data_IF_219512977677
#
_entry.id   IF_219512977677
#
_cell.length_a   1.000
_cell.length_b   1.000
_cell.length_c   1.000
_cell.angle_alpha   90.00
_cell.angle_beta   90.00
_cell.angle_gamma   90.00
#
_symmetry.space_group_name_H-M   'P 1'
#
loop_
_entity.id
_entity.type
_entity.pdbx_description
1 polymer ?
#
# COMPACT_ATOMS: atom_id res chain seq x y z
N UNK A 1 -6.89 16.17 4.14
CA UNK A 1 -6.96 15.47 3.43
C UNK A 1 -8.06 16.17 2.53
N UNK A 2 -9.28 16.78 2.47
CA UNK A 2 -9.86 17.14 1.47
C UNK A 2 -9.41 18.44 1.24
N UNK A 3 -9.07 19.09 2.12
CA UNK A 3 -8.71 20.12 1.36
C UNK A 3 -7.26 20.42 0.33
N UNK A 4 -6.71 18.34 0.39
CA UNK A 4 -5.26 18.61 -0.94
C UNK A 4 -6.03 17.94 -2.07
N UNK A 5 -7.05 17.56 -1.39
CA UNK A 5 -7.85 16.57 -2.63
C UNK A 5 -8.26 18.31 -3.55
N UNK A 6 -8.64 19.11 -3.10
CA UNK A 6 -9.63 20.09 -3.39
C UNK A 6 -9.00 20.75 -4.06
N UNK A 7 -7.92 21.30 -3.62
CA UNK A 7 -6.49 21.71 -4.01
C UNK A 7 -6.04 21.35 -5.54
N UNK A 8 -5.42 19.97 -5.47
CA UNK A 8 -5.30 19.28 -6.99
C UNK A 8 -6.57 19.34 -7.81
N UNK A 9 -7.63 18.98 -7.24
CA UNK A 9 -8.87 18.75 -8.67
C UNK A 9 -8.89 20.50 -9.19
N UNK A 10 -8.77 21.64 -8.20
CA UNK A 10 -8.98 22.81 -8.63
C UNK A 10 -7.63 23.25 -9.91
N UNK A 11 -6.58 22.92 -9.22
CA UNK A 11 -5.29 24.04 -9.58
C UNK A 11 -4.40 23.24 -10.58
N UNK A 12 -3.77 22.17 -10.21
CA UNK A 12 -3.63 20.98 -10.85
C UNK A 12 -4.44 20.43 -12.15
N UNK A 13 -5.25 19.55 -11.48
CA UNK A 13 -5.96 18.82 -12.77
C UNK A 13 -6.70 17.82 -11.96
N UNK A 14 -7.47 17.14 -12.64
CA UNK A 14 -8.37 15.73 -12.79
C UNK A 14 -7.30 14.80 -12.15
N UNK A 15 -7.51 14.37 -10.96
CA UNK A 15 -6.97 13.40 -10.42
C UNK A 15 -7.42 11.73 -10.74
N UNK A 16 -6.10 10.96 -11.50
CA UNK A 16 -6.38 9.94 -12.14
C UNK A 16 -5.92 8.74 -11.30
N UNK A 17 -4.61 8.88 -10.63
CA UNK A 17 -4.41 7.57 -9.90
C UNK A 17 -4.07 8.31 -8.50
N UNK A 18 -4.64 7.60 -7.23
CA UNK A 18 -4.04 7.89 -6.09
C UNK A 18 -3.01 6.40 -5.66
N UNK A 19 -2.38 6.67 -4.90
CA UNK A 19 -1.40 5.80 -4.13
C UNK A 19 -1.24 5.69 -2.64
N UNK A 20 -1.55 5.42 -2.13
CA UNK A 20 -1.48 5.25 -0.75
C UNK A 20 0.11 4.56 -0.29
N UNK A 21 0.91 4.97 0.00
CA UNK A 21 2.57 4.15 0.26
C UNK A 21 3.01 4.93 1.66
N UNK A 22 1.82 4.43 2.51
CA UNK A 22 2.24 4.98 3.87
C UNK A 22 2.88 4.12 4.44
N UNK A 23 3.95 4.07 5.23
CA UNK A 23 4.79 2.55 5.74
C UNK A 23 4.62 3.57 7.37
N UNK A 24 4.68 2.34 8.38
CA UNK A 24 4.11 2.35 9.52
C UNK A 24 4.63 1.02 10.30
N UNK A 25 5.87 0.70 9.68
CA UNK A 25 6.96 -0.43 9.77
C UNK A 25 7.37 -0.03 11.39
N UNK A 26 7.23 -0.69 12.65
CA UNK A 26 7.48 -0.65 13.71
C UNK A 26 7.58 -1.95 14.12
N UNK A 27 8.77 -2.15 15.07
CA UNK A 27 9.09 -3.74 15.82
C UNK A 27 9.19 -3.70 17.08
N UNK A 28 8.16 -4.19 18.03
CA UNK A 28 8.28 -4.22 19.28
C UNK A 28 7.46 -5.16 19.88
N UNK A 29 8.04 -6.33 20.92
CA UNK A 29 7.07 -7.20 21.28
C UNK A 29 5.47 -7.00 22.36
N UNK A 30 5.25 -7.84 21.77
CA UNK A 30 3.66 -7.31 22.60
C UNK A 30 3.57 -6.54 24.09
N UNK A 31 4.21 -6.86 24.80
CA UNK A 31 4.60 -6.32 25.94
C UNK A 31 4.98 -4.95 25.94
N UNK A 32 6.10 -4.59 25.29
CA UNK A 32 6.50 -2.90 24.63
C UNK A 32 5.53 -2.63 23.86
N UNK A 33 4.73 -2.81 23.23
CA UNK A 33 3.73 -2.48 22.40
C UNK A 33 2.89 -1.71 23.13
N UNK A 34 2.83 -0.25 23.75
CA UNK A 34 2.44 0.50 24.32
C UNK A 34 0.61 1.21 23.05
N UNK A 35 0.10 1.54 24.30
CA UNK A 35 -1.31 1.70 23.37
C UNK A 35 -0.75 3.13 22.33
N UNK A 36 -0.21 3.88 22.56
CA UNK A 36 -0.10 4.89 22.06
C UNK A 36 0.56 4.60 20.34
N UNK A 37 1.95 3.92 20.78
CA UNK A 37 2.16 3.00 19.60
C UNK A 37 1.12 2.38 18.54
N UNK A 38 0.38 1.31 19.19
CA UNK A 38 -0.42 0.75 18.33
C UNK A 38 -1.51 1.66 17.92
N UNK A 39 -1.93 2.66 18.13
CA UNK A 39 -2.90 3.56 17.65
C UNK A 39 -2.40 4.40 16.64
N UNK A 40 -0.72 4.93 17.29
CA UNK A 40 -0.37 5.92 16.05
C UNK A 40 -0.06 4.69 14.54
N UNK A 41 0.31 3.47 14.54
CA UNK A 41 0.63 2.56 13.57
C UNK A 41 -0.48 2.65 13.08
N UNK A 42 -1.97 2.38 13.47
CA UNK A 42 -3.16 1.93 12.89
C UNK A 42 -3.42 3.16 12.36
N UNK A 43 -3.60 4.89 13.33
CA UNK A 43 -3.74 6.08 12.33
C UNK A 43 -3.27 6.05 11.19
N UNK A 44 -1.72 5.99 10.97
CA UNK A 44 -1.06 6.18 10.06
C UNK A 44 -1.32 5.10 8.62
N UNK A 45 -1.43 4.13 8.93
CA UNK A 45 -1.31 2.49 8.12
C UNK A 45 -3.17 2.18 7.64
N UNK A 46 -3.98 2.62 9.06
CA UNK A 46 -5.29 2.23 8.54
C UNK A 46 -6.19 3.57 8.38
N UNK A 47 -6.54 4.35 8.99
CA UNK A 47 -7.51 5.55 9.03
C UNK A 47 -6.77 5.82 7.92
N UNK A 48 -5.82 6.76 8.20
CA UNK A 48 -5.51 7.46 6.82
C UNK A 48 -5.23 7.47 5.60
N UNK A 49 -5.50 5.34 5.20
CA UNK A 49 -5.93 4.90 4.38
C UNK A 49 -7.26 5.07 3.61
N UNK A 50 -8.35 4.81 4.61
CA UNK A 50 -9.64 5.35 4.48
C UNK A 50 -10.10 6.80 4.43
N UNK A 51 -9.11 7.63 4.57
CA UNK A 51 -9.29 9.61 4.57
C UNK A 51 -9.27 9.12 2.95
N UNK A 52 -7.65 9.12 2.64
CA UNK A 52 -7.07 9.36 1.57
C UNK A 52 -8.34 8.50 0.13
N UNK A 53 -8.49 7.02 0.43
CA UNK A 53 -9.54 6.51 -0.46
C UNK A 53 -10.72 7.26 -0.51
N UNK A 54 -11.94 7.65 0.56
CA UNK A 54 -12.65 8.07 1.00
C UNK A 54 -12.63 9.54 -0.37
N UNK A 55 -11.78 10.12 -0.32
CA UNK A 55 -11.67 11.64 -0.95
C UNK A 55 -11.16 11.47 -2.38
N UNK A 56 -10.60 9.98 -2.44
CA UNK A 56 -9.79 9.77 -3.76
C UNK A 56 -11.75 9.41 -4.91
N UNK A 57 -12.33 8.55 -4.23
CA UNK A 57 -13.64 8.16 -4.33
C UNK A 57 -14.56 9.29 -4.77
N UNK A 58 -14.94 10.21 -4.08
CA UNK A 58 -15.62 11.50 -3.74
C UNK A 58 -15.02 12.27 -5.51
N UNK A 59 -14.20 12.06 -6.09
CA UNK A 59 -13.49 12.95 -7.29
C UNK A 59 -13.44 12.06 -8.46
N UNK A 60 -13.41 10.54 -8.18
CA UNK A 60 -13.27 9.78 -9.48
C UNK A 60 -14.66 9.41 -9.84
N UNK A 61 -15.66 9.15 -8.81
CA UNK A 61 -16.96 8.64 -8.96
C UNK A 61 -17.53 9.17 -10.23
N UNK A 62 -17.74 10.71 -10.21
CA UNK A 62 -18.43 11.65 -11.10
C UNK A 62 -18.24 11.53 -12.61
N UNK A 63 -16.95 11.21 -12.37
CA UNK A 63 -15.72 10.40 -14.35
C UNK A 63 -15.60 9.37 -14.43
N UNK A 64 -16.39 8.72 -13.62
CA UNK A 64 -16.25 6.96 -13.81
C UNK A 64 -15.02 6.40 -14.46
N UNK A 65 -14.12 7.04 -13.71
CA UNK A 65 -12.49 6.98 -14.03
C UNK A 65 -11.72 7.44 -13.06
N UNK A 66 -10.52 6.04 -13.10
CA UNK A 66 -9.51 6.97 -12.03
C UNK A 66 -8.91 5.00 -11.18
N UNK A 67 -8.15 5.08 -10.93
CA UNK A 67 -7.05 3.80 -9.74
C UNK A 67 -6.82 4.32 -8.55
N UNK A 68 -6.99 3.46 -7.55
CA UNK A 68 -6.62 3.95 -6.36
C UNK A 68 -5.53 2.74 -5.71
N UNK A 69 -4.89 2.53 -5.29
CA UNK A 69 -3.58 1.52 -4.84
C UNK A 69 -3.25 1.76 -3.39
N UNK A 70 -3.63 0.56 -2.64
CA UNK A 70 -2.94 0.72 -1.59
C UNK A 70 -2.16 0.01 -0.76
N UNK A 71 -0.73 0.33 -0.86
CA UNK A 71 0.26 -0.52 -1.16
C UNK A 71 0.43 -1.36 0.94
N UNK A 72 0.40 -2.85 0.33
CA UNK A 72 0.43 -3.83 1.35
C UNK A 72 1.42 -4.24 1.41
N UNK A 73 1.82 -5.08 2.33
CA UNK A 73 3.08 -5.45 3.18
C UNK A 73 2.90 -7.14 3.02
N UNK A 74 3.97 -7.54 3.55
CA UNK A 74 3.67 -9.25 4.32
C UNK A 74 3.12 -9.51 5.20
N UNK A 75 2.80 -7.87 5.53
CA UNK A 75 2.07 -7.91 6.96
C UNK A 75 0.47 -7.98 6.94
N UNK A 76 0.16 -7.48 5.65
CA UNK A 76 -0.89 -7.59 5.10
C UNK A 76 -1.68 -9.28 5.31
N UNK A 77 -0.66 -9.63 4.88
CA UNK A 77 -1.08 -11.36 4.90
C UNK A 77 -0.73 -12.25 6.33
N UNK A 78 0.29 -11.83 7.07
CA UNK A 78 0.51 -12.69 8.02
C UNK A 78 0.94 -12.06 9.15
N UNK A 79 0.78 -12.03 10.39
CA UNK A 79 1.56 -11.48 11.84
C UNK A 79 2.91 -11.93 11.66
N UNK A 80 3.86 -11.45 12.32
CA UNK A 80 5.23 -11.71 12.84
C UNK A 80 5.20 -11.24 13.98
N UNK A 81 6.34 -12.09 15.18
CA UNK A 81 6.64 -12.29 16.40
C UNK A 81 7.08 -10.51 16.25
N UNK A 82 6.85 -9.50 17.16
CA UNK A 82 7.28 -7.86 17.11
C UNK A 82 6.36 -7.42 15.99
N UNK A 83 5.58 -7.83 15.58
CA UNK A 83 4.94 -6.64 14.30
C UNK A 83 3.47 -6.88 14.58
N UNK A 84 3.01 -6.64 15.75
CA UNK A 84 1.59 -6.85 16.41
C UNK A 84 0.62 -5.45 15.93
N UNK A 85 1.35 -3.91 16.17
CA UNK A 85 0.80 -2.80 15.80
C UNK A 85 0.57 -2.78 14.25
N UNK A 86 1.98 -3.39 13.79
CA UNK A 86 2.41 -3.08 11.67
C UNK A 86 0.91 -3.92 10.68
N UNK A 87 1.05 -5.59 11.44
CA UNK A 87 0.10 -6.45 11.26
C UNK A 87 -1.11 -6.12 11.01
N UNK A 88 -1.64 -5.55 12.24
CA UNK A 88 -2.74 -4.91 12.50
C UNK A 88 -3.64 -4.02 11.49
N UNK A 89 -2.47 -3.02 11.27
CA UNK A 89 -2.90 -1.74 10.31
C UNK A 89 -2.72 -2.47 8.85
N UNK A 90 -2.39 -3.07 8.47
CA UNK A 90 -2.18 -3.68 7.19
C UNK A 90 -3.09 -4.37 6.67
N UNK A 91 -3.37 -5.50 7.90
CA UNK A 91 -4.84 -6.46 7.66
C UNK A 91 -5.85 -5.26 7.57
N UNK A 92 -5.68 -4.53 8.59
CA UNK A 92 -6.90 -3.58 7.73
C UNK A 92 -7.15 -2.80 6.28
N UNK A 93 -6.17 -2.29 6.66
CA UNK A 93 -5.85 -1.27 5.17
C UNK A 93 -6.29 -2.80 4.11
N UNK A 94 -6.08 -3.48 3.75
CA UNK A 94 -6.12 -5.01 2.95
C UNK A 94 -7.97 -4.58 3.16
N UNK A 95 -8.14 -5.25 4.25
CA UNK A 95 -9.86 -5.18 4.09
C UNK A 95 -10.43 -4.03 3.41
N UNK A 96 -10.23 -3.03 4.19
CA UNK A 96 -10.68 -1.46 3.31
C UNK A 96 -10.51 -1.73 1.51
N UNK A 97 -9.53 -1.91 0.91
CA UNK A 97 -8.93 -2.14 -0.27
C UNK A 97 -9.95 -3.05 -0.80
N UNK A 98 -10.18 -4.20 -0.44
CA UNK A 98 -11.05 -5.08 -0.79
C UNK A 98 -12.68 -4.57 -0.73
N UNK A 99 -13.26 -4.18 0.30
CA UNK A 99 -14.78 -3.56 0.16
C UNK A 99 -14.71 -2.17 -0.75
N UNK A 100 -13.47 -1.50 -1.01
CA UNK A 100 -13.66 -0.39 -1.84
C UNK A 100 -13.52 -0.61 -3.28
N UNK A 101 -13.08 -1.89 -3.53
CA UNK A 101 -12.92 -2.83 -4.80
C UNK A 101 -14.45 -3.28 -5.12
N UNK A 102 -14.85 -3.80 -4.48
CA UNK A 102 -16.32 -4.17 -4.40
C UNK A 102 -17.37 -3.06 -4.77
N UNK A 103 -17.08 -2.07 -4.37
CA UNK A 103 -17.73 -0.65 -4.14
C UNK A 103 -17.86 -0.04 -5.14
N UNK A 104 -16.40 0.18 -5.92
CA UNK A 104 -16.20 1.14 -6.63
C UNK A 104 -16.10 0.74 -8.08
N UNK A 105 -16.08 -0.87 -8.23
CA UNK A 105 -14.96 -1.07 -9.30
C UNK A 105 -16.93 -1.10 -10.49
N UNK A 106 -18.20 -1.71 -10.05
CA UNK A 106 -18.91 -0.88 -10.46
C UNK A 106 -19.67 0.55 -11.39
N UNK A 107 -18.57 1.10 -10.11
CA UNK A 107 -18.94 2.90 -11.04
C UNK A 107 -17.42 2.95 -11.76
N UNK A 108 -16.73 2.05 -12.40
CA UNK A 108 -15.93 2.40 -12.85
C UNK A 108 -13.99 2.86 -12.75
N UNK A 109 -13.90 2.53 -11.38
CA UNK A 109 -13.03 2.92 -10.28
C UNK A 109 -12.07 1.60 -10.13
N UNK A 110 -10.70 1.56 -10.59
CA UNK A 110 -9.93 0.64 -10.08
C UNK A 110 -9.50 0.68 -8.66
N UNK A 111 -9.76 -0.21 -7.87
CA UNK A 111 -9.11 -0.55 -6.82
C UNK A 111 -7.76 -1.41 -6.57
N UNK A 112 -6.59 -1.27 -6.50
CA UNK A 112 -5.79 -2.40 -6.40
C UNK A 112 -4.86 -2.39 -4.80
N UNK A 113 -4.44 -3.49 -4.59
CA UNK A 113 -3.72 -3.87 -3.65
C UNK A 113 -2.61 -4.62 -3.65
N UNK A 114 -1.38 -3.98 -4.16
CA UNK A 114 -0.24 -4.61 -4.49
C UNK A 114 0.45 -5.24 -2.87
N UNK A 115 1.04 -6.44 -2.83
CA UNK A 115 1.03 -6.64 -1.65
C UNK A 115 3.10 -7.25 -1.64
N UNK A 116 4.33 -6.09 -1.25
CA UNK A 116 5.29 -6.03 -1.37
C UNK A 116 5.42 -6.99 0.02
N UNK A 117 6.19 -8.10 -0.44
CA UNK A 117 6.69 -9.49 0.38
C UNK A 117 8.27 -9.44 0.44
N UNK A 118 8.73 -8.59 1.01
CA UNK A 118 10.46 -8.69 0.86
C UNK A 118 10.92 -7.81 1.71
N UNK A 119 12.07 -7.67 1.48
CA UNK A 119 13.24 -6.24 1.68
C UNK A 119 13.20 -5.47 0.06
N UNK A 120 13.27 -4.08 0.29
CA UNK A 120 13.04 -3.06 -0.53
C UNK A 120 14.58 -2.66 -0.62
N UNK A 121 15.08 -2.55 -1.82
CA UNK A 121 16.62 -1.56 -1.87
C UNK A 121 16.34 0.10 -0.97
N UNK A 122 17.10 0.15 -0.27
CA UNK A 122 16.73 1.34 0.77
C UNK A 122 17.99 1.83 1.58
N UNK A 123 18.24 2.93 1.33
CA UNK A 123 19.46 3.19 2.47
C UNK A 123 18.61 2.78 4.22
N UNK A 124 16.96 2.75 4.30
CA UNK A 124 16.98 1.98 5.60
C UNK A 124 17.57 0.27 5.69
N UNK A 125 17.31 -0.46 4.47
CA UNK A 125 17.44 -1.46 4.21
C UNK A 125 18.85 -1.80 4.58
N UNK A 126 19.51 -0.68 3.84
CA UNK A 126 21.19 -0.90 3.78
C UNK A 126 21.90 -0.78 5.25
N UNK A 127 21.30 0.02 5.84
CA UNK A 127 22.30 0.73 7.11
C UNK A 127 21.46 -0.36 8.40
N UNK A 128 20.25 -1.13 8.14
CA UNK A 128 19.63 -1.84 9.19
C UNK A 128 20.04 -3.35 9.23
N UNK A 129 20.10 -3.47 7.75
CA UNK A 129 20.03 -4.95 7.46
C UNK A 129 20.85 -4.94 6.74
N UNK A 130 22.28 -5.48 6.58
CA UNK A 130 23.30 -5.22 5.88
C UNK A 130 23.12 -6.99 5.11
N UNK A 131 23.02 -7.70 6.13
CA UNK A 131 23.08 -9.37 5.40
C UNK A 131 21.84 -9.89 4.03
N UNK A 132 20.83 -8.61 4.83
CA UNK A 132 19.74 -8.85 3.05
C UNK A 132 20.59 -7.94 2.63
N UNK A 133 20.67 -6.64 2.58
CA UNK A 133 21.25 -5.77 1.42
C UNK A 133 22.68 -6.81 0.35
N UNK A 134 23.17 -7.43 0.90
CA UNK A 134 23.99 -8.01 0.44
C UNK A 134 22.97 -9.15 -0.71
N UNK A 135 22.23 -9.28 -0.86
CA UNK A 135 20.90 -10.07 -1.44
C UNK A 135 20.88 -9.34 -2.61
N UNK A 136 21.61 -7.55 -2.88
CA UNK A 136 20.64 -7.08 -4.07
C UNK A 136 21.15 -7.66 -5.48
N UNK A 137 22.53 -7.93 -5.70
CA UNK A 137 23.12 -8.39 -6.34
C UNK A 137 23.05 -9.52 -6.73
N UNK A 138 21.92 -10.38 -6.66
CA UNK A 138 21.28 -11.45 -6.43
C UNK A 138 20.02 -11.38 -7.09
N UNK A 139 19.20 -10.10 -6.88
CA UNK A 139 17.61 -9.97 -7.25
C UNK A 139 17.31 -10.52 -5.99
N UNK A 140 17.87 -10.92 -4.82
CA UNK A 140 17.40 -11.17 -3.72
C UNK A 140 16.40 -10.26 -3.09
N UNK A 141 16.10 -8.87 -3.16
CA UNK A 141 15.90 -7.93 -3.11
C UNK A 141 14.66 -6.97 -3.90
N UNK A 142 13.59 -6.36 -3.45
CA UNK A 142 12.63 -5.62 -4.57
C UNK A 142 13.52 -4.47 -4.79
N UNK A 143 13.54 -4.43 -6.03
CA UNK A 143 13.24 -2.93 -6.67
C UNK A 143 12.52 -1.94 -7.04
N UNK A 144 12.57 -0.43 -5.70
CA UNK A 144 12.04 0.69 -6.22
C UNK A 144 11.37 0.53 -7.20
N UNK A 145 12.13 0.38 -8.39
CA UNK A 145 11.73 1.07 -10.17
C UNK A 145 11.02 -0.10 -10.54
N UNK A 146 11.18 -1.60 -10.29
CA UNK A 146 10.58 -2.42 -10.93
C UNK A 146 8.82 -2.36 -10.05
N UNK A 147 8.85 -1.85 -8.64
CA UNK A 147 7.91 -2.04 -7.90
C UNK A 147 7.05 -0.66 -8.35
N UNK A 148 7.49 0.42 -9.13
CA UNK A 148 6.66 1.65 -9.71
C UNK A 148 6.26 1.17 -10.86
N UNK A 149 6.57 0.32 -11.98
CA UNK A 149 6.62 -0.09 -12.72
C UNK A 149 5.21 -1.34 -12.68
N UNK A 150 5.47 -2.08 -11.71
CA UNK A 150 3.64 -2.81 -11.66
C UNK A 150 2.95 -2.04 -11.05
N UNK A 151 2.70 -0.85 -10.54
CA UNK A 151 1.88 0.26 -10.38
C UNK A 151 0.93 0.62 -11.41
N UNK A 152 2.62 1.35 -12.86
CA UNK A 152 1.96 1.67 -13.69
C UNK A 152 1.27 1.23 -14.53
N UNK A 153 1.17 -0.82 -14.68
CA UNK A 153 0.75 -1.57 -15.22
C UNK A 153 -0.55 -1.37 -14.76
N UNK A 154 -0.71 -1.69 -13.19
CA UNK A 154 -2.10 -2.01 -12.39
C UNK A 154 -2.72 -0.76 -13.18
N UNK A 155 -2.28 0.54 -13.04
CA UNK A 155 -2.94 1.84 -13.91
C UNK A 155 -3.69 1.58 -15.03
N UNK A 156 -2.85 0.91 -16.14
CA UNK A 156 -2.91 1.14 -17.61
C UNK A 156 -3.70 -0.16 -18.41
N UNK A 157 -4.23 -1.24 -17.07
CA UNK A 157 -4.91 -1.99 -17.23
C UNK A 157 -6.26 -2.19 -17.76
N UNK A 158 -6.71 -3.05 -18.92
CA UNK A 158 -8.45 -2.65 -19.39
C UNK A 158 -9.25 -2.85 -18.01
N UNK A 159 -10.79 -2.57 -18.08
CA UNK A 159 -11.52 -2.38 -17.52
C UNK A 159 -12.14 -3.92 -17.01
N UNK A 160 -11.93 -4.68 -18.42
CA UNK A 160 -12.45 -6.51 -18.23
C UNK A 160 -11.30 -7.40 -17.37
N UNK A 161 -10.02 -6.68 -17.26
CA UNK A 161 -9.22 -7.80 -16.54
C UNK A 161 -8.23 -6.73 -15.60
N UNK A 162 -8.93 -6.20 -14.47
CA UNK A 162 -8.50 -5.80 -13.73
C UNK A 162 -8.18 -6.66 -12.48
N UNK A 163 -6.99 -6.29 -12.20
CA UNK A 163 -6.11 -7.33 -10.85
C UNK A 163 -6.62 -6.46 -9.78
N UNK A 164 -7.41 -6.75 -8.70
CA UNK A 164 -7.15 -6.49 -7.56
C UNK A 164 -6.13 -6.48 -6.34
N UNK A 165 -5.61 -7.98 -6.43
CA UNK A 165 -4.23 -8.14 -5.22
C UNK A 165 -3.51 -8.84 -6.44
N UNK A 166 -2.18 -8.09 -6.45
CA UNK A 166 -0.75 -8.56 -6.53
C UNK A 166 0.36 -8.43 -5.71
N UNK A 167 1.03 -10.17 -5.53
CA UNK A 167 2.07 -10.02 -4.47
C UNK A 167 3.37 -10.26 -5.30
N UNK A 168 3.99 -9.18 -5.09
CA UNK A 168 5.47 -8.68 -5.58
C UNK A 168 6.72 -9.21 -4.44
N UNK A 169 7.41 -10.12 -4.95
CA UNK A 169 8.66 -10.85 -3.71
C UNK A 169 9.60 -11.14 -4.61
N UNK A 170 11.03 -10.86 -3.92
CA UNK A 170 11.99 -11.49 -4.96
C UNK A 170 11.90 -12.64 -5.13
N UNK A 171 12.62 -13.48 -5.70
CA UNK A 171 12.31 -15.06 -6.27
C UNK A 171 13.19 -15.74 -5.57
N UNK A 172 13.93 -15.09 -3.85
CA UNK A 172 14.36 -15.89 -3.17
C UNK A 172 13.78 -15.99 -1.32
N UNK A 173 12.56 -15.01 -1.58
CA UNK A 173 11.73 -14.99 -0.73
C UNK A 173 10.66 -15.95 -0.09
N UNK A 174 10.97 -16.70 0.90
CA UNK A 174 10.04 -17.81 1.25
C UNK A 174 8.56 -17.73 2.32
N UNK A 175 7.65 -18.54 1.77
CA UNK A 175 6.21 -18.49 2.55
C UNK A 175 6.18 -18.44 4.11
#
# INVERSE_FOLDING_TARGET
MVELFAHIEKDIGPIEVVVFNIGANVHFSILDTTERVYRKVWEMGALAGFLTGREAAKVMIPRKRGTIIFTGATASLRGSKGFSAFASAKFALRALAQSMARELGPKGIHVAHPIIDGAIDTDFIRDNFPERYELKDQDGILNPEHIAEQYWQLHCQPRDSWTHELDLRPWMETF
#
